data_IF_280880668236
#
_entry.id   IF_280880668236
#
_cell.length_a   1.000
_cell.length_b   1.000
_cell.length_c   1.000
_cell.angle_alpha   90.00
_cell.angle_beta   90.00
_cell.angle_gamma   90.00
#
_symmetry.space_group_name_H-M   'P 1'
#
loop_
_entity.id
_entity.type
_entity.pdbx_description
1 polymer ?
#
# COMPACT_ATOMS: atom_id res chain seq x y z
N UNK A 1 15.61 12.99 -3.03
CA UNK A 1 16.74 12.04 -2.44
C UNK A 1 17.42 12.15 -3.65
N UNK A 2 18.50 12.30 -3.73
CA UNK A 2 19.83 12.06 -4.85
C UNK A 2 19.83 10.51 -4.58
N UNK A 3 19.99 10.16 -6.14
CA UNK A 3 20.12 8.81 -6.43
C UNK A 3 21.31 8.17 -6.87
N UNK A 4 21.71 9.55 -7.86
CA UNK A 4 22.90 9.21 -8.86
C UNK A 4 24.25 8.82 -8.25
N UNK A 5 25.01 8.01 -8.77
CA UNK A 5 25.63 7.69 -8.88
C UNK A 5 25.95 6.90 -7.50
N UNK A 6 24.60 6.33 -6.78
CA UNK A 6 24.54 5.52 -5.87
C UNK A 6 24.62 3.92 -6.50
N UNK A 7 25.55 3.01 -5.34
CA UNK A 7 25.00 1.78 -5.11
C UNK A 7 23.69 1.35 -4.88
N UNK A 8 22.86 0.90 -5.36
CA UNK A 8 21.94 0.12 -5.03
C UNK A 8 21.31 -1.27 -5.41
N UNK A 9 21.46 -1.58 -4.35
CA UNK A 9 21.06 -3.54 -4.87
C UNK A 9 19.49 -3.74 -4.94
N UNK A 10 19.17 -4.15 -5.63
CA UNK A 10 17.82 -4.92 -6.20
C UNK A 10 17.44 -6.42 -5.85
N UNK A 11 16.04 -6.92 -5.23
CA UNK A 11 16.76 -7.64 -4.46
C UNK A 11 15.05 -8.47 -5.06
N UNK A 12 15.60 -9.71 -6.08
CA UNK A 12 14.08 -10.08 -6.46
C UNK A 12 13.69 -9.16 -8.38
N UNK A 13 13.67 -9.89 -9.13
CA UNK A 13 13.63 -9.64 -10.39
C UNK A 13 11.32 -9.70 -11.12
N UNK A 14 11.10 -9.58 -10.58
CA UNK A 14 9.65 -10.04 -10.47
C UNK A 14 9.05 -8.32 -11.38
N UNK A 15 8.41 -8.53 -11.39
CA UNK A 15 7.46 -6.98 -11.75
C UNK A 15 7.63 -5.79 -11.07
N UNK A 16 8.07 -6.29 -9.93
CA UNK A 16 7.79 -4.91 -8.87
C UNK A 16 9.62 -4.80 -9.48
N UNK A 17 10.12 -5.42 -9.47
CA UNK A 17 11.77 -5.45 -9.76
C UNK A 17 12.35 -4.94 -10.92
N UNK A 18 11.62 -4.85 -11.37
CA UNK A 18 11.90 -4.57 -13.56
C UNK A 18 11.57 -3.05 -13.19
N UNK A 19 10.24 -2.79 -12.73
CA UNK A 19 9.99 -1.25 -12.43
C UNK A 19 10.95 -0.50 -11.36
N UNK A 20 11.51 -1.09 -10.74
CA UNK A 20 12.38 -0.40 -9.25
C UNK A 20 13.52 -0.60 -10.38
N UNK A 21 14.50 -1.47 -10.81
CA UNK A 21 15.76 -1.26 -11.75
C UNK A 21 15.28 -0.36 -12.53
N UNK A 22 14.20 -0.28 -13.39
CA UNK A 22 13.96 0.96 -14.51
C UNK A 22 14.50 2.71 -13.72
N UNK A 23 13.56 2.58 -12.97
CA UNK A 23 13.70 4.16 -12.09
C UNK A 23 15.16 4.25 -11.79
N UNK A 24 15.30 3.46 -11.08
CA UNK A 24 17.07 3.71 -10.14
C UNK A 24 17.80 3.78 -11.64
N UNK A 25 18.12 3.06 -12.53
CA UNK A 25 18.74 3.16 -13.83
C UNK A 25 18.77 4.63 -14.41
N UNK A 26 17.27 4.84 -14.89
CA UNK A 26 16.88 6.20 -15.48
C UNK A 26 17.61 7.36 -14.75
N UNK A 27 17.40 7.15 -12.95
CA UNK A 27 17.93 8.05 -11.93
C UNK A 27 19.34 8.13 -11.78
N UNK A 28 19.95 7.42 -12.69
CA UNK A 28 21.39 7.15 -12.90
C UNK A 28 22.26 6.46 -11.56
N UNK A 29 21.73 5.86 -11.25
CA UNK A 29 22.23 5.04 -10.15
C UNK A 29 23.19 3.87 -10.50
N UNK A 30 23.97 3.18 -9.62
CA UNK A 30 24.92 1.62 -10.04
C UNK A 30 23.95 0.81 -10.17
N UNK A 31 22.99 0.35 -10.78
CA UNK A 31 22.05 -0.90 -10.09
C UNK A 31 22.76 -1.93 -10.65
N UNK A 32 22.85 -2.92 -9.35
CA UNK A 32 23.18 -4.18 -9.34
C UNK A 32 21.84 -5.23 -8.91
N UNK A 33 21.17 -6.14 -9.70
CA UNK A 33 20.17 -7.30 -9.87
C UNK A 33 20.85 -7.95 -8.84
N UNK A 34 19.99 -8.71 -7.90
CA UNK A 34 20.26 -10.20 -7.17
C UNK A 34 18.92 -10.98 -7.08
N UNK A 35 19.44 -11.93 -7.95
CA UNK A 35 17.77 -13.26 -7.77
C UNK A 35 17.93 -14.29 -7.25
N UNK A 36 17.57 -15.55 -6.85
CA UNK A 36 17.61 -16.85 -6.77
C UNK A 36 17.94 -17.54 -7.83
N UNK A 37 16.56 -16.92 -8.90
CA UNK A 37 16.57 -18.03 -10.14
C UNK A 37 18.13 -17.86 -10.75
N UNK A 38 18.23 -18.22 -11.87
CA UNK A 38 19.30 -18.38 -12.85
C UNK A 38 19.04 -17.20 -14.25
N UNK A 39 19.77 -17.54 -14.65
CA UNK A 39 19.87 -16.57 -16.43
C UNK A 39 18.90 -17.17 -17.20
N UNK A 40 18.58 -18.43 -17.90
CA UNK A 40 17.60 -19.07 -18.16
C UNK A 40 15.98 -18.79 -17.63
N UNK A 41 15.98 -18.75 -16.60
CA UNK A 41 14.65 -18.69 -15.61
C UNK A 41 14.07 -17.37 -15.25
N UNK A 42 15.50 -16.48 -15.84
CA UNK A 42 14.87 -14.86 -16.27
C UNK A 42 14.86 -14.30 -17.54
N UNK A 43 14.99 -15.00 -18.55
CA UNK A 43 15.20 -14.52 -19.64
C UNK A 43 14.81 -13.85 -20.80
N UNK A 44 13.49 -13.71 -20.13
CA UNK A 44 12.42 -12.93 -20.53
C UNK A 44 12.03 -11.52 -20.00
N UNK A 45 12.41 -11.68 -18.73
CA UNK A 45 12.75 -10.30 -17.70
C UNK A 45 13.61 -9.68 -17.99
N UNK A 46 15.48 -10.38 -18.31
CA UNK A 46 16.25 -9.99 -18.72
C UNK A 46 16.04 -9.76 -20.03
N UNK A 47 15.63 -9.57 -20.86
CA UNK A 47 15.11 -9.13 -22.49
C UNK A 47 14.63 -7.52 -22.08
N UNK A 48 13.25 -7.76 -21.16
CA UNK A 48 13.04 -6.05 -20.87
C UNK A 48 14.35 -5.03 -20.57
N UNK A 49 15.12 -5.66 -19.70
CA UNK A 49 16.46 -4.30 -19.02
C UNK A 49 17.40 -4.59 -20.07
N UNK A 50 17.37 -5.06 -21.06
CA UNK A 50 18.40 -5.39 -21.68
C UNK A 50 19.35 -3.92 -22.41
N UNK A 51 18.50 -3.02 -22.46
CA UNK A 51 19.08 -1.51 -22.89
C UNK A 51 19.92 -0.69 -21.83
N UNK A 52 19.72 -1.19 -19.93
CA UNK A 52 20.24 -0.99 -19.36
C UNK A 52 21.54 -1.11 -18.93
N UNK A 53 22.66 -0.44 -18.54
CA UNK A 53 23.71 -1.09 -17.84
C UNK A 53 23.81 -1.76 -16.75
N UNK A 54 23.62 -2.77 -16.13
CA UNK A 54 23.06 -3.46 -14.77
C UNK A 54 24.29 -4.18 -14.33
N UNK A 55 24.62 -4.53 -13.26
CA UNK A 55 25.34 -5.68 -12.68
C UNK A 55 24.41 -6.98 -12.21
N UNK A 56 24.63 -7.93 -13.28
CA UNK A 56 23.74 -8.82 -12.66
C UNK A 56 23.97 -10.33 -11.46
N UNK A 57 23.44 -10.52 -10.62
CA UNK A 57 23.95 -11.37 -9.83
C UNK A 57 22.68 -12.66 -9.94
N UNK A 58 22.72 -13.60 -10.33
CA UNK A 58 21.80 -14.95 -10.24
C UNK A 58 21.90 -15.85 -10.56
N UNK A 59 20.96 -16.69 -9.46
CA UNK A 59 21.21 -18.01 -9.15
C UNK A 59 21.56 -18.23 -7.40
N UNK A 60 22.09 -16.77 -6.72
CA UNK A 60 22.46 -17.16 -5.76
C UNK A 60 22.33 -15.90 -5.25
N UNK A 61 22.05 -15.16 -4.21
CA UNK A 61 22.30 -13.75 -3.33
C UNK A 61 24.05 -13.82 -2.94
N UNK A 62 24.79 -12.54 -3.61
CA UNK A 62 26.24 -12.64 -3.20
C UNK A 62 26.08 -11.72 -1.96
N UNK A 63 26.66 -11.84 -0.59
CA UNK A 63 26.40 -11.03 0.58
C UNK A 63 26.76 -9.62 0.65
N UNK A 64 28.31 -10.04 0.07
CA UNK A 64 29.43 -8.74 -0.58
C UNK A 64 28.54 -7.12 -0.77
N UNK A 65 27.68 -8.16 -1.80
CA UNK A 65 26.67 -6.80 -2.72
C UNK A 65 25.36 -6.14 -1.22
N UNK A 66 25.49 -6.91 -0.51
CA UNK A 66 24.10 -6.35 0.62
C UNK A 66 24.90 -5.70 1.48
N UNK A 67 26.21 -5.85 2.04
CA UNK A 67 27.19 -5.31 2.53
C UNK A 67 27.44 -3.86 1.84
N UNK A 68 27.70 -3.53 0.40
CA UNK A 68 28.45 -2.80 -0.04
C UNK A 68 27.45 -1.80 -1.06
N UNK A 69 26.38 -2.38 -1.08
CA UNK A 69 25.13 -0.99 -1.50
C UNK A 69 24.81 0.17 -0.28
N UNK A 70 23.92 1.31 -0.76
CA UNK A 70 24.31 2.36 -0.05
C UNK A 70 22.77 2.54 0.16
N UNK A 71 22.11 1.51 -0.64
CA UNK A 71 20.34 1.23 -0.41
C UNK A 71 20.58 -0.10 -0.59
N UNK A 72 19.75 -0.98 -0.30
CA UNK A 72 19.03 -2.40 -0.58
C UNK A 72 17.39 -2.18 -0.92
N UNK A 73 16.91 -2.46 -1.71
CA UNK A 73 15.48 -2.32 -2.05
C UNK A 73 14.65 -4.12 -2.37
N UNK A 74 14.07 -4.10 -1.88
CA UNK A 74 13.57 -5.57 -1.55
C UNK A 74 11.99 -5.82 -2.46
N UNK A 75 11.86 -6.70 -3.42
CA UNK A 75 10.77 -7.13 -4.01
C UNK A 75 10.10 -7.95 -3.15
N UNK A 76 8.85 -7.74 -3.35
CA UNK A 76 7.28 -8.20 -2.07
C UNK A 76 8.23 -10.29 -2.15
N UNK A 77 7.88 -10.54 -3.09
CA UNK A 77 8.38 -12.08 -3.21
C UNK A 77 9.38 -12.28 -1.94
N UNK A 78 10.28 -11.48 -1.71
CA UNK A 78 12.25 -12.22 -1.26
C UNK A 78 11.71 -11.72 0.81
N UNK A 79 11.55 -12.95 1.29
CA UNK A 79 12.04 -12.83 2.76
C UNK A 79 12.47 -11.97 2.83
N UNK A 80 11.96 -10.34 4.13
CA UNK A 80 12.93 -9.61 4.50
C UNK A 80 13.62 -10.46 5.75
N UNK A 81 13.45 -11.72 5.85
CA UNK A 81 14.73 -12.20 7.57
C UNK A 81 15.71 -13.12 6.48
N UNK A 82 15.79 -13.24 5.12
CA UNK A 82 17.08 -13.86 4.62
C UNK A 82 18.09 -13.54 5.24
N UNK A 83 19.32 -14.21 5.36
CA UNK A 83 20.45 -14.08 6.18
C UNK A 83 21.38 -12.75 5.28
N UNK A 84 21.52 -12.35 3.98
CA UNK A 84 21.96 -11.36 3.70
C UNK A 84 21.38 -10.49 4.19
N UNK A 85 19.95 -10.14 3.92
CA UNK A 85 19.18 -8.85 4.32
C UNK A 85 19.52 -8.54 5.85
N UNK A 86 19.51 -9.46 6.41
CA UNK A 86 19.87 -9.70 8.33
C UNK A 86 21.33 -9.07 8.42
N UNK A 87 22.37 -9.21 7.75
CA UNK A 87 23.92 -8.58 7.44
C UNK A 87 23.62 -7.10 7.29
N UNK A 88 23.50 -6.86 5.90
CA UNK A 88 23.17 -5.48 5.97
C UNK A 88 22.08 -4.85 6.51
N UNK A 89 21.33 -5.04 7.35
CA UNK A 89 20.57 -4.57 8.52
C UNK A 89 21.64 -4.04 9.47
N UNK A 90 22.11 -5.26 9.96
CA UNK A 90 23.07 -5.16 11.34
C UNK A 90 24.55 -4.12 10.70
N UNK A 91 24.90 -3.92 9.69
CA UNK A 91 25.34 -2.86 9.33
C UNK A 91 25.09 -1.82 9.00
N UNK A 92 23.84 -1.41 9.41
CA UNK A 92 22.69 0.27 9.48
C UNK A 92 22.75 0.20 7.65
N UNK A 93 22.92 -0.59 6.98
CA UNK A 93 22.33 -0.28 5.46
C UNK A 93 21.16 -0.17 5.61
N UNK A 94 20.30 0.26 4.28
CA UNK A 94 19.00 0.80 4.57
C UNK A 94 19.02 -0.60 3.64
N UNK A 95 17.14 -1.27 3.99
CA UNK A 95 16.50 -1.77 3.51
C UNK A 95 15.38 -1.49 3.39
N UNK A 96 14.96 -1.53 2.12
CA UNK A 96 13.45 -0.87 1.77
C UNK A 96 12.41 -1.26 0.94
N UNK A 97 11.09 -1.39 0.98
CA UNK A 97 10.76 -1.83 0.31
C UNK A 97 10.57 -0.94 -1.30
N UNK A 98 10.01 -1.14 -2.32
CA UNK A 98 9.68 -1.05 -3.70
C UNK A 98 8.21 0.78 -2.95
N UNK A 99 7.67 0.62 -1.85
CA UNK A 99 6.69 1.74 -1.79
C UNK A 99 7.09 2.67 -1.24
N UNK A 100 8.14 2.22 -0.03
CA UNK A 100 9.04 3.17 0.37
C UNK A 100 9.57 4.23 -0.16
N UNK A 101 10.57 3.07 -1.17
CA UNK A 101 11.17 4.42 -2.12
C UNK A 101 10.46 5.11 -3.34
N UNK A 102 9.23 4.63 -3.84
CA UNK A 102 8.37 5.43 -4.73
C UNK A 102 7.78 6.59 -3.75
N UNK A 103 7.79 6.03 -2.66
CA UNK A 103 6.83 7.14 -1.70
C UNK A 103 7.88 8.69 -1.55
N UNK A 104 9.12 8.34 -1.57
CA UNK A 104 10.26 9.88 -1.23
C UNK A 104 9.83 10.55 -2.35
N UNK A 105 9.38 10.27 -3.67
CA UNK A 105 9.34 11.03 -4.79
C UNK A 105 7.69 11.30 -5.06
N UNK A 106 7.11 10.60 -4.19
CA UNK A 106 5.90 11.01 -4.63
C UNK A 106 5.06 12.60 -3.56
N UNK A 107 4.19 13.33 -3.80
CA UNK A 107 3.95 14.62 -2.92
C UNK A 107 2.33 14.16 -2.80
N UNK A 108 1.92 13.65 -3.93
CA UNK A 108 0.17 13.87 -3.66
C UNK A 108 -0.25 13.28 -2.76
N UNK A 109 -1.31 13.31 -1.62
CA UNK A 109 -1.74 12.76 -0.59
C UNK A 109 -2.63 11.52 -1.07
N UNK A 110 -2.20 10.18 0.00
CA UNK A 110 -2.49 8.82 -0.40
C UNK A 110 -3.38 8.55 0.18
N UNK A 111 -3.81 8.00 0.46
CA UNK A 111 -5.09 6.75 0.73
C UNK A 111 -4.10 5.15 0.67
N UNK A 112 -3.97 4.86 1.57
CA UNK A 112 -3.21 3.20 1.78
C UNK A 112 -3.91 1.92 2.41
N UNK A 113 -4.16 1.28 1.81
CA UNK A 113 -4.94 0.34 1.98
C UNK A 113 -4.81 -1.25 2.15
N UNK A 114 -4.97 -1.65 3.74
CA UNK A 114 -4.63 -2.81 4.07
C UNK A 114 -5.73 -3.96 5.04
N UNK A 115 -5.32 -5.31 4.74
CA UNK A 115 -5.91 -6.39 5.31
C UNK A 115 -5.94 -7.36 4.90
N UNK A 116 -6.65 -8.53 5.46
CA UNK A 116 -6.69 -9.91 4.95
C UNK A 116 -7.13 -9.74 3.69
N UNK A 117 -9.03 -9.36 3.63
CA UNK A 117 -9.70 -9.64 2.92
C UNK A 117 -10.02 -8.26 2.44
N UNK A 118 -10.68 -7.88 1.21
CA UNK A 118 -11.82 -6.81 0.70
C UNK A 118 -10.58 -5.44 0.21
N UNK A 119 -9.71 -5.84 0.30
CA UNK A 119 -8.09 -4.98 -0.11
C UNK A 119 -8.43 -4.45 -1.53
N UNK A 120 -8.42 -5.34 -2.77
CA UNK A 120 -8.59 -4.73 -3.89
C UNK A 120 -9.91 -4.15 -4.59
N UNK A 121 -10.91 -4.63 -3.73
CA UNK A 121 -12.44 -3.99 -4.13
C UNK A 121 -12.30 -2.35 -3.51
N UNK A 122 -11.93 -2.48 -2.10
CA UNK A 122 -11.93 -0.85 -1.31
C UNK A 122 -10.95 -0.34 -2.38
N UNK A 123 -9.43 -1.00 -2.94
CA UNK A 123 -8.47 0.25 -3.76
C UNK A 123 -9.56 0.61 -4.82
N UNK A 124 -10.07 -0.18 -5.57
CA UNK A 124 -10.45 0.02 -6.97
C UNK A 124 -11.64 1.23 -6.66
N UNK A 125 -12.47 0.46 -5.86
CA UNK A 125 -14.01 1.55 -5.46
C UNK A 125 -13.48 2.62 -5.16
N UNK A 126 -12.47 3.11 -4.34
CA UNK A 126 -11.87 4.09 -3.81
C UNK A 126 -10.83 5.21 -4.92
N UNK A 127 -10.22 4.72 -5.66
CA UNK A 127 -9.66 5.35 -7.09
C UNK A 127 -10.92 5.65 -7.95
N UNK A 128 -12.27 5.11 -8.44
CA UNK A 128 -13.30 5.74 -8.79
C UNK A 128 -14.11 6.46 -8.05
N UNK A 129 -13.69 6.07 -6.93
CA UNK A 129 -14.54 7.83 -6.13
C UNK A 129 -13.74 8.77 -6.51
N UNK A 130 -12.47 8.78 -6.61
CA UNK A 130 -11.95 9.95 -6.60
C UNK A 130 -11.87 10.72 -7.89
N UNK A 131 -11.70 9.61 -9.27
CA UNK A 131 -11.88 9.73 -10.69
C UNK A 131 -13.28 10.19 -11.08
N UNK A 132 -14.44 9.64 -10.73
CA UNK A 132 -15.72 10.08 -10.33
C UNK A 132 -16.25 11.34 -10.18
N UNK A 133 -15.17 12.36 -9.06
CA UNK A 133 -15.42 13.43 -8.34
C UNK A 133 -14.30 14.05 -9.41
N UNK A 134 -13.94 13.70 -10.45
CA UNK A 134 -12.73 14.68 -11.53
C UNK A 134 -11.17 15.10 -10.79
N UNK A 135 -10.90 14.25 -9.66
CA UNK A 135 -9.80 14.13 -9.66
C UNK A 135 -9.24 13.20 -10.27
N UNK A 136 -7.38 13.97 -10.66
CA UNK A 136 -6.22 12.86 -11.49
C UNK A 136 -6.26 11.82 -10.26
N UNK A 137 -6.09 10.71 -10.37
CA UNK A 137 -5.70 9.78 -9.48
C UNK A 137 -4.83 8.20 -9.68
N UNK A 138 -4.07 8.30 -9.03
CA UNK A 138 -3.14 6.83 -9.41
C UNK A 138 -3.69 5.94 -8.65
N UNK A 139 -4.00 4.43 -9.20
CA UNK A 139 -4.41 3.30 -8.12
C UNK A 139 -3.55 2.48 -8.18
N UNK A 140 -2.85 2.17 -7.75
CA UNK A 140 -1.77 1.00 -7.80
C UNK A 140 -1.27 0.05 -6.44
N UNK A 141 0.12 -0.27 -6.18
CA UNK A 141 0.44 -1.06 -5.50
C UNK A 141 0.56 -2.34 -5.75
N UNK A 142 0.06 -3.29 -4.50
CA UNK A 142 -0.25 -4.77 -4.98
C UNK A 142 -1.15 -5.47 -5.90
N UNK A 143 -2.04 -4.07 -6.21
CA UNK A 143 -2.36 -4.40 -7.43
C UNK A 143 -2.23 -3.54 -8.84
N UNK A 144 -2.10 -4.05 -10.22
CA UNK A 144 -2.42 -3.16 -11.30
C UNK A 144 -0.43 -2.83 -11.14
N UNK A 145 -0.35 -1.44 -11.36
CA UNK A 145 0.75 -1.20 -11.59
C UNK A 145 1.66 -0.65 -10.07
N UNK A 146 2.96 -1.33 -9.76
CA UNK A 146 4.01 -0.81 -8.83
C UNK A 146 3.96 0.52 -8.36
N UNK A 147 3.94 0.98 -7.36
CA UNK A 147 3.65 2.45 -6.97
C UNK A 147 4.86 3.51 -7.55
N UNK A 148 6.20 2.82 -7.82
CA UNK A 148 7.30 3.29 -8.52
C UNK A 148 7.42 3.83 -9.58
N UNK A 149 6.41 2.95 -10.28
CA UNK A 149 6.22 3.57 -12.21
C UNK A 149 5.40 5.03 -11.90
N UNK A 150 4.53 5.45 -11.16
CA UNK A 150 4.22 6.76 -10.75
C UNK A 150 4.91 7.63 -10.51
N UNK A 151 6.26 7.63 -9.79
CA UNK A 151 7.42 8.55 -9.85
C UNK A 151 8.21 8.18 -10.97
N UNK A 152 8.09 7.21 -11.87
CA UNK A 152 9.09 6.93 -13.08
C UNK A 152 7.87 8.00 -14.01
N UNK A 153 6.62 8.28 -14.26
CA UNK A 153 6.16 8.84 -15.17
C UNK A 153 6.42 10.42 -15.03
N UNK A 154 6.73 10.23 -13.47
CA UNK A 154 6.59 11.99 -13.38
C UNK A 154 5.67 12.95 -13.44
N UNK A 155 4.45 11.96 -13.42
CA UNK A 155 2.90 12.54 -13.21
C UNK A 155 2.18 13.31 -12.55
N UNK A 156 2.20 14.61 -12.69
CA UNK A 156 1.57 14.98 -11.42
C UNK A 156 -0.39 14.79 -10.81
N UNK A 157 -0.26 13.45 -10.22
CA UNK A 157 -1.54 13.25 -9.76
C UNK A 157 -2.18 14.00 -8.28
N UNK A 158 -3.73 14.12 -8.47
CA UNK A 158 -3.58 14.81 -7.24
C UNK A 158 -3.83 14.15 -5.88
N UNK A 159 -4.25 12.49 -6.01
CA UNK A 159 -4.74 11.47 -5.70
C UNK A 159 -3.92 10.48 -5.82
N UNK A 160 -3.35 9.59 -4.68
CA UNK A 160 -2.65 8.25 -4.49
C UNK A 160 -3.77 7.30 -4.00
N UNK A 161 -4.16 6.02 -4.44
CA UNK A 161 -4.42 4.95 -3.91
C UNK A 161 -3.89 3.46 -3.95
N UNK A 162 -3.39 3.32 -3.25
CA UNK A 162 -2.36 1.79 -2.65
C UNK A 162 -3.15 1.15 -2.07
N UNK A 163 -3.16 0.16 -2.89
CA UNK A 163 -2.86 -1.22 -2.25
C UNK A 163 -1.86 -1.87 -1.74
N UNK A 164 -1.74 -2.26 -0.04
CA UNK A 164 -0.85 -3.01 0.50
C UNK A 164 -0.87 -4.30 1.07
N UNK A 165 -0.08 -5.13 0.27
CA UNK A 165 0.13 -6.27 1.37
C UNK A 165 1.01 -6.32 2.62
N UNK A 166 0.88 -7.18 3.50
CA UNK A 166 2.25 -7.46 4.59
C UNK A 166 3.66 -7.11 4.48
N UNK A 167 3.98 -7.88 3.32
CA UNK A 167 5.73 -8.05 2.66
C UNK A 167 5.56 -6.55 2.21
N UNK A 168 4.79 -5.54 1.62
CA UNK A 168 5.49 -4.46 1.22
C UNK A 168 5.83 -3.66 1.97
N UNK A 169 5.23 -3.71 3.58
CA UNK A 169 4.88 -2.72 4.73
C UNK A 169 6.10 -3.02 6.30
N UNK A 170 6.90 -4.37 5.50
CA UNK A 170 7.76 -5.16 6.03
C UNK A 170 9.16 -3.78 6.02
N UNK A 171 8.91 -3.10 4.38
CA UNK A 171 9.90 -2.54 4.04
C UNK A 171 9.85 -1.09 4.11
N UNK A 172 9.05 -0.50 4.80
CA UNK A 172 8.63 1.04 5.38
C UNK A 172 9.49 1.55 6.45
N UNK A 173 10.20 2.87 5.68
CA UNK A 173 10.77 3.54 7.26
C UNK A 173 10.33 4.95 7.13
N UNK A 174 9.75 5.69 6.00
CA UNK A 174 9.18 6.91 5.89
C UNK A 174 7.76 6.66 5.34
N UNK A 175 7.27 5.90 4.77
CA UNK A 175 5.69 5.53 4.09
C UNK A 175 4.95 6.07 5.11
N UNK A 176 4.41 7.42 4.57
CA UNK A 176 3.22 7.99 5.51
C UNK A 176 1.43 8.00 4.80
N UNK A 177 1.01 7.80 4.57
CA UNK A 177 -0.68 7.51 4.21
C UNK A 177 -1.30 8.74 4.89
N UNK A 178 -2.01 9.73 4.27
CA UNK A 178 -2.90 10.67 5.14
C UNK A 178 -3.69 9.66 5.73
N UNK A 179 -4.83 9.01 5.01
CA UNK A 179 -5.26 8.04 5.37
C UNK A 179 -4.80 6.58 5.06
N UNK A 180 -4.79 5.97 6.07
CA UNK A 180 -4.49 4.60 6.33
C UNK A 180 -5.68 3.56 6.51
N UNK A 181 -6.20 2.40 5.87
CA UNK A 181 -7.38 1.84 6.40
C UNK A 181 -7.34 0.22 6.72
N UNK A 182 -7.38 -0.37 7.42
CA UNK A 182 -6.95 -1.82 8.21
C UNK A 182 -8.45 -1.95 8.13
N UNK A 183 -9.21 -3.31 6.98
CA UNK A 183 -10.33 -3.94 6.86
C UNK A 183 -10.76 -4.88 7.67
N UNK A 184 -9.66 -5.61 7.96
CA UNK A 184 -9.77 -6.96 8.64
C UNK A 184 -8.91 -7.84 8.89
N UNK A 185 -8.86 -8.86 10.44
CA UNK A 185 -7.12 -9.43 10.61
C UNK A 185 -7.86 -10.89 10.39
N UNK A 186 -7.64 -11.77 9.59
CA UNK A 186 -7.56 -13.02 10.09
C UNK A 186 -6.51 -13.94 9.23
N UNK A 187 -6.46 -15.11 9.96
CA UNK A 187 -5.29 -16.23 9.50
C UNK A 187 -4.79 -16.10 8.27
N UNK A 188 -3.65 -15.70 7.75
CA UNK A 188 -3.23 -15.54 6.25
C UNK A 188 -1.51 -16.10 6.02
N UNK A 189 -1.33 -16.54 5.43
CA UNK A 189 0.19 -16.37 5.09
C UNK A 189 1.48 -16.92 5.85
N UNK A 190 0.56 -17.80 6.93
CA UNK A 190 1.18 -18.85 7.53
C UNK A 190 2.86 -19.52 7.58
N UNK A 191 2.63 -19.59 6.13
CA UNK A 191 4.02 -20.04 5.34
C UNK A 191 5.13 -19.15 5.42
N UNK A 192 4.54 -17.85 5.50
CA UNK A 192 5.67 -16.43 5.58
C UNK A 192 6.21 -16.40 6.74
N UNK A 193 4.83 -16.09 7.98
CA UNK A 193 5.60 -15.44 9.16
C UNK A 193 5.01 -16.66 10.47
N UNK A 194 6.12 -16.45 11.21
CA UNK A 194 6.50 -17.37 12.91
C UNK A 194 5.26 -17.64 13.11
N UNK A 195 4.34 -16.69 13.28
CA UNK A 195 3.23 -16.17 14.08
C UNK A 195 2.10 -15.07 13.44
N UNK A 196 0.95 -15.71 13.86
CA UNK A 196 -0.29 -14.45 13.02
C UNK A 196 -0.30 -13.48 14.22
N UNK A 197 0.74 -13.19 15.05
CA UNK A 197 0.83 -12.06 15.49
C UNK A 197 1.95 -11.32 14.76
N UNK A 198 3.02 -11.68 14.27
CA UNK A 198 4.13 -11.70 13.60
C UNK A 198 3.51 -10.72 12.03
N UNK A 199 2.17 -11.13 11.57
CA UNK A 199 1.40 -11.01 10.02
C UNK A 199 0.58 -9.90 10.57
N UNK A 200 -0.13 -9.62 11.96
CA UNK A 200 -0.91 -8.03 12.34
C UNK A 200 0.23 -7.20 12.14
N UNK A 201 1.62 -7.30 13.47
CA UNK A 201 2.42 -6.65 13.20
C UNK A 201 2.96 -5.64 11.86
N UNK A 202 3.00 -6.32 10.85
CA UNK A 202 3.66 -6.22 9.73
C UNK A 202 2.71 -5.23 9.08
N UNK A 203 1.17 -5.75 9.24
CA UNK A 203 0.38 -4.40 8.77
C UNK A 203 -0.03 -3.12 9.41
N UNK A 204 0.13 -3.38 10.35
CA UNK A 204 -0.17 -2.10 11.33
C UNK A 204 1.08 -1.37 11.40
N UNK A 205 2.17 -1.69 10.84
CA UNK A 205 3.27 -0.81 10.14
C UNK A 205 2.83 0.03 9.32
N UNK A 206 1.74 0.44 8.23
CA UNK A 206 1.11 0.81 7.59
C UNK A 206 0.32 2.01 8.29
N UNK A 207 0.25 2.40 9.69
CA UNK A 207 0.23 3.61 10.63
C UNK A 207 1.12 4.11 11.74
N UNK A 208 2.41 3.82 11.09
CA UNK A 208 3.66 3.71 12.03
C UNK A 208 4.35 4.93 11.64
N UNK A 209 4.24 6.07 10.92
CA UNK A 209 4.66 7.25 10.22
C UNK A 209 3.51 8.29 10.61
N UNK A 210 1.88 8.09 10.75
CA UNK A 210 0.99 8.48 10.45
C UNK A 210 1.52 9.51 11.62
N UNK A 211 0.99 11.26 11.64
CA UNK A 211 0.87 11.66 12.96
C UNK A 211 -0.58 12.08 12.87
N UNK A 212 -0.89 13.08 13.91
CA UNK A 212 -2.71 13.64 14.19
C UNK A 212 -3.07 14.48 13.64
N UNK A 213 -2.71 14.62 12.30
CA UNK A 213 -3.51 15.08 11.46
C UNK A 213 -4.02 13.94 9.82
N UNK A 214 -3.29 13.26 10.34
CA UNK A 214 -3.79 12.05 9.28
C UNK A 214 -5.16 11.09 10.00
N UNK A 215 -5.59 10.27 9.08
CA UNK A 215 -6.38 9.67 9.31
C UNK A 215 -6.17 7.72 9.65
N UNK A 216 -6.51 7.06 10.93
CA UNK A 216 -6.50 5.91 10.56
C UNK A 216 -8.50 5.05 10.66
N UNK A 217 -8.34 4.59 9.49
CA UNK A 217 -10.22 4.00 9.17
C UNK A 217 -10.00 2.27 9.48
N UNK A 218 -10.74 2.13 10.76
CA UNK A 218 -10.54 1.11 11.18
C UNK A 218 -12.02 0.18 11.12
N UNK A 219 -12.06 -1.02 11.04
CA UNK A 219 -13.36 -1.75 10.86
C UNK A 219 -13.18 -2.19 12.46
N UNK A 220 -14.00 -1.56 13.38
CA UNK A 220 -14.06 -1.62 14.81
C UNK A 220 -14.76 -3.07 14.79
N UNK A 221 -15.88 -3.99 14.03
CA UNK A 221 -16.48 -5.06 14.16
C UNK A 221 -15.32 -5.98 14.74
N UNK A 222 -14.78 -5.72 13.73
CA UNK A 222 -13.37 -6.90 14.04
C UNK A 222 -12.21 -6.34 15.27
N UNK A 223 -12.36 -7.17 16.34
CA UNK A 223 -12.18 -7.73 17.14
C UNK A 223 -10.46 -7.13 17.54
N UNK A 224 -9.68 -7.95 16.49
CA UNK A 224 -8.45 -7.98 16.11
C UNK A 224 -7.79 -6.08 15.74
N UNK A 225 -8.74 -5.78 14.72
CA UNK A 225 -8.57 -4.37 14.47
C UNK A 225 -9.04 -3.19 15.69
N UNK A 226 -10.11 -3.64 15.80
CA UNK A 226 -10.62 -3.04 17.39
C UNK A 226 -9.35 -2.50 18.27
N UNK A 227 -8.71 -3.60 18.76
CA UNK A 227 -7.78 -3.76 19.96
C UNK A 227 -6.41 -3.22 19.57
N UNK A 228 -6.22 -2.82 17.89
CA UNK A 228 -5.23 -1.59 17.72
C UNK A 228 -4.97 -0.10 17.90
N UNK A 229 -6.94 0.31 17.82
CA UNK A 229 -7.29 1.79 18.09
C UNK A 229 -6.63 2.37 19.14
N UNK A 230 -5.87 2.00 20.59
CA UNK A 230 -5.24 2.43 21.39
C UNK A 230 -3.67 2.46 20.96
N UNK A 231 -2.95 2.49 20.18
CA UNK A 231 -1.64 2.65 19.73
C UNK A 231 -1.58 3.66 18.89
N UNK A 232 -2.56 4.45 17.96
CA UNK A 232 -2.53 5.10 16.72
C UNK A 232 -1.96 6.46 17.39
N UNK A 233 -1.16 6.75 16.46
CA UNK A 233 -0.71 8.76 16.81
C UNK A 233 -2.26 9.22 15.86
N UNK A 234 -2.42 8.65 14.66
CA UNK A 234 -3.37 9.36 14.07
C UNK A 234 -4.61 9.36 14.45
N UNK A 235 -5.42 10.11 13.88
CA UNK A 235 -6.97 10.07 14.51
C UNK A 235 -7.84 9.11 13.94
N UNK A 236 -8.35 8.47 14.53
CA UNK A 236 -9.16 7.17 15.06
C UNK A 236 -10.26 7.73 14.10
N UNK A 237 -10.77 6.93 13.16
CA UNK A 237 -12.13 7.33 12.34
C UNK A 237 -12.43 5.85 12.06
N UNK A 238 -13.81 5.43 13.13
CA UNK A 238 -14.22 4.03 13.46
C UNK A 238 -14.83 3.80 12.13
N UNK A 239 -15.30 2.39 12.08
CA UNK A 239 -16.45 2.18 10.76
C UNK A 239 -16.83 0.85 11.65
N UNK A 240 -18.19 1.01 11.33
CA UNK A 240 -19.08 -0.20 11.81
C UNK A 240 -20.44 -0.33 11.19
N UNK A 241 -20.85 -1.63 11.22
CA UNK A 241 -22.21 -1.73 10.38
C UNK A 241 -23.21 -2.31 11.43
N UNK A 242 -22.48 -2.81 12.65
CA UNK A 242 -23.50 -3.35 14.04
C UNK A 242 -23.58 -1.73 15.28
N UNK A 243 -22.79 -0.80 15.17
CA UNK A 243 -22.97 0.16 16.15
C UNK A 243 -23.01 1.32 15.37
N UNK A 244 -24.04 2.54 15.82
CA UNK A 244 -24.08 3.86 15.40
C UNK A 244 -23.17 4.63 15.83
N UNK A 245 -22.43 5.63 15.50
CA UNK A 245 -21.48 6.47 15.73
C UNK A 245 -21.26 7.81 15.92
N UNK A 246 -21.11 8.60 16.55
CA UNK A 246 -21.15 9.95 16.79
C UNK A 246 -20.22 10.56 15.78
N UNK A 247 -18.72 9.93 15.90
CA UNK A 247 -18.21 10.48 15.02
C UNK A 247 -17.44 9.09 14.19
N UNK A 248 -17.37 9.03 12.87
CA UNK A 248 -16.79 7.76 12.19
C UNK A 248 -18.00 7.65 10.92
N UNK A 249 -17.72 6.17 10.12
CA UNK A 249 -18.74 5.44 9.24
C UNK A 249 -19.86 4.36 9.99
N UNK A 250 -20.97 4.58 9.93
CA UNK A 250 -21.65 3.46 10.55
C UNK A 250 -22.96 3.00 9.08
N UNK A 251 -23.51 1.53 9.61
CA UNK A 251 -23.94 1.34 8.98
C UNK A 251 -25.66 1.11 9.29
N UNK A 252 -26.74 1.45 9.20
CA UNK A 252 -28.05 0.64 9.60
C UNK A 252 -29.20 0.96 8.95
N UNK A 253 -30.26 -0.19 9.31
CA UNK A 253 -31.21 -0.08 8.67
C UNK A 253 -31.64 0.88 6.79
N UNK A 254 -30.47 -0.11 6.08
CA UNK A 254 -30.52 0.37 4.68
C UNK A 254 -29.53 1.99 4.37
N UNK A 255 -28.96 2.35 5.49
CA UNK A 255 -28.11 3.42 5.36
C UNK A 255 -26.97 3.70 5.85
N UNK A 256 -25.74 4.21 5.04
CA UNK A 256 -24.92 4.61 5.31
C UNK A 256 -24.61 5.58 5.92
N UNK A 257 -24.26 6.10 7.34
CA UNK A 257 -23.68 7.64 8.22
C UNK A 257 -22.64 8.14 7.75
N UNK A 258 -22.55 9.01 7.37
CA UNK A 258 -20.55 9.40 7.67
C UNK A 258 -21.05 10.87 8.75
N UNK A 259 -20.46 10.75 9.52
CA UNK A 259 -20.37 11.71 10.62
C UNK A 259 -18.91 12.07 10.95
N UNK A 260 -18.48 13.41 11.06
CA UNK A 260 -16.99 13.82 10.88
C UNK A 260 -17.23 15.18 11.68
N UNK A 261 -16.71 15.63 12.30
CA UNK A 261 -16.16 17.33 12.93
C UNK A 261 -17.59 17.63 12.53
N UNK A 262 -18.63 17.37 13.18
CA UNK A 262 -20.70 18.00 13.48
C UNK A 262 -21.26 17.59 11.82
N UNK A 263 -20.69 17.49 11.25
CA UNK A 263 -21.25 17.23 9.43
C UNK A 263 -21.71 15.71 9.79
N UNK A 264 -23.20 15.25 9.66
CA UNK A 264 -23.71 14.49 9.19
C UNK A 264 -23.85 14.02 7.58
N UNK A 265 -23.22 13.30 6.57
CA UNK A 265 -23.89 12.17 5.72
C UNK A 265 -24.64 11.40 5.96
N UNK A 266 -25.77 11.54 5.01
CA UNK A 266 -26.73 9.76 4.76
C UNK A 266 -26.65 9.78 3.63
N UNK A 267 -26.61 7.90 3.47
CA UNK A 267 -26.60 7.57 2.05
C UNK A 267 -27.42 6.38 1.78
N UNK A 268 -28.42 6.08 1.73
CA UNK A 268 -29.45 4.87 0.93
C UNK A 268 -28.52 3.86 0.09
N UNK A 269 -28.27 2.79 0.97
CA UNK A 269 -27.83 1.38 -0.21
C UNK A 269 -28.98 0.99 -0.87
N UNK A 270 -29.95 1.21 -0.90
CA UNK A 270 -31.43 1.07 -1.55
C UNK A 270 -30.12 0.89 -3.63
N UNK A 271 -30.49 0.47 -4.45
CA UNK A 271 -29.99 0.17 -6.11
C UNK A 271 -28.46 0.21 -5.48
N UNK A 272 -27.84 -0.33 -4.83
CA UNK A 272 -26.21 -0.29 -5.28
C UNK A 272 -26.48 -1.51 -5.55
N UNK A 273 -24.91 -1.71 -7.24
CA UNK A 273 -24.89 -2.67 -7.55
C UNK A 273 -23.96 -3.97 -6.99
N UNK A 274 -22.66 -3.30 -6.57
CA UNK A 274 -22.05 -4.24 -5.73
C UNK A 274 -22.68 -4.77 -3.99
N UNK A 275 -22.85 -5.99 -4.45
CA UNK A 275 -23.96 -6.88 -3.54
C UNK A 275 -22.78 -7.72 -2.24
N UNK A 276 -23.62 -7.84 -1.43
CA UNK A 276 -23.17 -8.88 -0.02
C UNK A 276 -22.40 -8.03 1.36
N UNK A 277 -22.74 -8.83 2.24
CA UNK A 277 -21.97 -8.26 3.43
C UNK A 277 -20.67 -7.31 3.57
N UNK A 278 -20.01 -8.34 3.40
CA UNK A 278 -18.68 -7.74 3.29
C UNK A 278 -18.43 -6.42 2.25
N UNK A 279 -18.89 -6.73 1.11
CA UNK A 279 -19.22 -5.22 0.05
C UNK A 279 -19.27 -4.39 0.71
N UNK A 280 -20.32 -4.14 1.88
CA UNK A 280 -20.50 -3.22 2.62
C UNK A 280 -19.71 -2.76 3.22
N UNK A 281 -18.56 -3.14 4.35
CA UNK A 281 -17.42 -3.13 4.53
C UNK A 281 -16.46 -2.50 3.91
N UNK A 282 -16.08 -2.72 2.72
CA UNK A 282 -15.76 -2.42 1.44
C UNK A 282 -16.07 -1.04 1.32
N UNK A 283 -17.65 -0.87 0.84
CA UNK A 283 -18.12 0.41 0.18
C UNK A 283 -17.67 1.33 1.54
N UNK A 284 -18.32 1.11 2.83
CA UNK A 284 -18.18 1.55 3.67
C UNK A 284 -16.33 2.83 4.24
N UNK A 285 -15.67 1.89 4.22
CA UNK A 285 -14.24 1.97 3.76
C UNK A 285 -13.54 2.71 2.44
N UNK A 286 -14.06 2.99 1.60
CA UNK A 286 -14.02 3.13 0.67
C UNK A 286 -14.33 4.81 0.73
N UNK A 287 -16.03 5.28 0.74
CA UNK A 287 -16.42 6.10 1.24
C UNK A 287 -15.88 7.24 2.12
N UNK A 288 -15.80 6.79 3.56
CA UNK A 288 -14.83 7.06 4.89
C UNK A 288 -13.60 8.03 4.38
N UNK A 289 -12.52 7.38 3.06
CA UNK A 289 -11.38 7.70 2.90
C UNK A 289 -11.58 8.69 1.93
N UNK A 290 -12.38 8.57 0.86
CA UNK A 290 -12.98 9.79 0.22
C UNK A 290 -13.40 10.16 0.98
N UNK A 291 -14.27 11.14 1.72
CA UNK A 291 -14.70 12.10 2.32
C UNK A 291 -14.22 12.98 3.15
N UNK A 292 -13.32 11.89 4.23
CA UNK A 292 -11.85 12.50 4.78
C UNK A 292 -11.19 13.47 4.22
N UNK A 293 -10.80 12.86 2.71
CA UNK A 293 -10.06 13.99 1.49
C UNK A 293 -10.56 14.63 0.52
N UNK A 294 -11.93 14.70 1.47
CA UNK A 294 -12.96 15.95 0.86
C UNK A 294 -13.71 15.88 -0.36
N UNK A 295 -13.56 14.75 -0.80
CA UNK A 295 -15.12 14.69 -1.94
C UNK A 295 -15.92 14.87 -1.74
N UNK A 296 -16.51 15.29 -2.80
CA UNK A 296 -18.22 15.37 -2.45
C UNK A 296 -19.03 14.37 -2.16
N UNK A 297 -20.04 14.39 -1.27
CA UNK A 297 -20.90 13.18 -0.65
C UNK A 297 -21.82 12.96 -2.05
N UNK A 298 -22.27 13.77 -2.52
CA UNK A 298 -23.00 13.32 -3.52
C UNK A 298 -22.45 12.58 -4.79
N UNK A 299 -21.65 12.88 -5.49
CA UNK A 299 -20.43 12.15 -6.07
C UNK A 299 -19.86 11.37 -5.67
N UNK A 300 -19.61 10.68 -4.54
CA UNK A 300 -19.05 9.82 -3.95
C UNK A 300 -20.01 8.96 -4.15
N UNK A 301 -21.50 9.04 -3.42
CA UNK A 301 -22.58 7.84 -3.73
C UNK A 301 -23.15 7.46 -5.01
N UNK A 302 -23.08 8.31 -6.27
CA UNK A 302 -23.45 8.35 -7.45
C UNK A 302 -22.08 7.51 -7.72
N UNK A 303 -20.95 7.57 -7.85
CA UNK A 303 -20.10 6.97 -8.31
C UNK A 303 -20.18 5.23 -7.80
N UNK A 304 -20.29 4.65 -6.05
CA UNK A 304 -20.69 3.49 -5.75
C UNK A 304 -22.30 3.22 -6.05
N UNK A 305 -22.95 3.62 -6.38
CA UNK A 305 -24.24 3.16 -6.60
C UNK A 305 -24.00 2.70 -7.93
N UNK A 306 -22.96 3.25 -8.75
CA UNK A 306 -22.86 2.42 -10.15
C UNK A 306 -22.30 1.82 -10.34
N UNK A 307 -21.05 1.35 -9.22
CA UNK A 307 -19.62 0.53 -8.95
C UNK A 307 -20.14 -1.01 -8.85
N UNK A 308 -19.45 -2.02 -10.24
CA UNK A 308 -19.61 -3.04 -10.19
C UNK A 308 -18.87 -4.56 -9.73
N UNK A 309 -17.79 -3.65 -9.01
CA UNK A 309 -16.80 -4.67 -8.79
C UNK A 309 -15.66 -4.78 -9.40
#
# INVERSE_FOLDING_TARGET
MDLKDKKILVVGLAKTGVAVTRFLAEAGAQVTITDMRDDEALKDVLAELSDLNLCLELGRHVPYSFLMADLVVVSPGVPMDIKPLQMARAQRRRVVSEVELASWFIKAPMVAITGTNGKTTTTTLTGEIFKGCGLDTFVGGNIGNPLIELAMSGAEVERVVVELSSFQLEGIESFRPHVAVLLNLTEDHLDRYHSFQEYIDAKLRIFENQHADDYAVLNIDDPLVAACAGKLKAKLFPMSRFHELEEGISYRDGFITFAHNGKVLRFGTEGFRLKGVHNLDNIMAAMASTLLMRCDGDCAYQTVKNFKG
#
